data_IF_366205513398
#
_entry.id   IF_366205513398
#
_cell.length_a   1.000
_cell.length_b   1.000
_cell.length_c   1.000
_cell.angle_alpha   90.00
_cell.angle_beta   90.00
_cell.angle_gamma   90.00
#
_symmetry.space_group_name_H-M   'P 1'
#
loop_
_entity.id
_entity.type
_entity.pdbx_description
1 polymer ?
#
# COMPACT_ATOMS: atom_id res chain seq x y z
N UNK A 1 0.24 17.86 6.00
CA UNK A 1 0.31 17.21 6.30
C UNK A 1 1.88 16.31 6.92
N UNK A 2 1.78 16.02 8.18
CA UNK A 2 3.44 15.92 8.78
C UNK A 2 3.76 14.36 8.46
N UNK A 3 4.64 14.00 8.12
CA UNK A 3 5.38 13.11 7.76
C UNK A 3 5.91 12.44 8.82
N UNK A 4 5.91 11.16 9.75
CA UNK A 4 6.91 10.72 10.29
C UNK A 4 7.86 9.75 9.63
N UNK A 5 9.23 10.48 9.50
CA UNK A 5 10.71 9.82 8.91
C UNK A 5 10.95 8.83 9.68
N UNK A 6 10.97 7.45 9.35
CA UNK A 6 12.22 6.86 10.00
C UNK A 6 13.19 6.10 9.27
N UNK A 7 14.51 6.19 9.58
CA UNK A 7 15.47 5.54 8.66
C UNK A 7 16.16 3.96 9.27
N UNK A 8 15.96 3.14 8.84
CA UNK A 8 16.80 1.95 9.28
C UNK A 8 17.99 1.74 8.15
N UNK A 9 19.67 1.96 8.85
CA UNK A 9 20.58 2.04 7.99
C UNK A 9 21.05 3.49 7.13
N UNK A 10 19.85 4.03 7.02
CA UNK A 10 19.81 5.54 6.69
C UNK A 10 19.54 6.46 7.33
N UNK A 11 20.43 7.68 7.25
CA UNK A 11 20.82 9.04 8.01
C UNK A 11 19.24 9.53 8.32
N UNK A 12 19.05 10.15 8.87
CA UNK A 12 17.37 11.24 8.59
C UNK A 12 17.70 11.90 9.03
N UNK A 13 18.29 13.42 8.26
CA UNK A 13 18.96 14.47 8.30
C UNK A 13 17.68 15.46 8.41
N UNK A 14 17.87 16.49 9.13
CA UNK A 14 16.91 17.98 8.89
C UNK A 14 16.34 18.36 7.02
N UNK A 15 17.51 18.34 6.38
CA UNK A 15 17.24 18.76 5.34
C UNK A 15 16.64 17.42 4.60
N UNK A 16 16.37 16.27 4.93
CA UNK A 16 15.90 14.97 4.63
C UNK A 16 14.59 15.41 4.99
N UNK A 17 14.23 15.70 6.31
CA UNK A 17 12.60 16.07 6.65
C UNK A 17 12.09 17.31 6.00
N UNK A 18 12.15 17.84 5.99
CA UNK A 18 12.02 19.36 5.02
C UNK A 18 12.23 18.90 3.50
N UNK A 19 13.07 18.23 3.06
CA UNK A 19 12.40 17.43 1.93
C UNK A 19 11.41 16.56 1.39
N UNK A 20 11.22 16.11 2.27
CA UNK A 20 10.03 15.30 2.48
C UNK A 20 8.91 15.88 2.67
N UNK A 21 9.14 16.86 3.52
CA UNK A 21 7.60 17.38 3.60
C UNK A 21 7.34 18.60 2.76
N UNK A 22 8.18 19.21 1.90
CA UNK A 22 7.71 20.19 0.61
C UNK A 22 7.40 19.40 -0.27
N UNK A 23 7.85 17.52 -0.35
CA UNK A 23 7.48 16.76 -1.46
C UNK A 23 5.83 16.32 -0.67
N UNK A 24 5.79 16.40 -0.16
CA UNK A 24 4.25 16.02 0.61
C UNK A 24 3.15 16.93 0.34
N UNK A 25 3.58 18.18 0.31
CA UNK A 25 2.36 19.27 -0.23
C UNK A 25 1.97 18.89 -1.46
N UNK A 26 2.33 18.36 -2.52
CA UNK A 26 1.39 18.09 -3.37
C UNK A 26 0.50 16.78 -3.00
N UNK A 27 0.58 16.04 -2.44
CA UNK A 27 -0.18 14.71 -2.02
C UNK A 27 -1.33 15.86 -1.12
N UNK A 28 -1.56 16.52 0.02
CA UNK A 28 -2.09 17.13 0.46
C UNK A 28 -3.25 17.27 -0.57
N UNK A 29 -2.80 17.86 -1.84
CA UNK A 29 -4.24 18.11 -2.93
C UNK A 29 -5.04 17.15 -3.29
N UNK A 30 -4.23 15.88 -3.24
CA UNK A 30 -4.49 14.38 -3.92
C UNK A 30 -5.50 13.57 -2.91
N UNK A 31 -4.99 13.37 -1.51
CA UNK A 31 -5.33 12.87 -0.52
C UNK A 31 -6.18 13.58 0.16
N UNK A 32 -7.75 13.36 0.56
CA UNK A 32 -8.55 13.80 1.34
C UNK A 32 -8.42 13.03 3.07
N UNK A 33 -8.58 13.72 4.13
CA UNK A 33 -8.72 13.17 5.48
C UNK A 33 -7.86 12.22 5.70
N UNK A 34 -6.63 12.38 5.14
CA UNK A 34 -5.23 11.79 6.04
C UNK A 34 -5.41 12.18 7.75
N UNK A 35 -5.17 10.79 7.75
CA UNK A 35 -4.67 10.16 9.60
C UNK A 35 -3.36 11.14 10.40
N UNK A 36 -2.48 9.93 9.23
CA UNK A 36 -1.16 9.50 9.38
C UNK A 36 -0.25 9.42 8.60
N UNK A 37 0.87 10.04 7.76
CA UNK A 37 1.33 9.52 7.06
C UNK A 37 2.65 9.43 7.61
N UNK A 38 3.62 8.09 7.24
CA UNK A 38 4.88 7.60 7.37
C UNK A 38 6.12 7.08 5.99
N UNK A 39 6.71 7.81 6.49
CA UNK A 39 7.87 7.15 5.23
C UNK A 39 9.37 6.55 6.25
N UNK A 40 8.91 5.41 5.72
CA UNK A 40 10.73 4.46 6.52
C UNK A 40 11.72 3.97 4.90
N UNK A 41 12.60 4.37 5.25
CA UNK A 41 13.91 4.34 4.55
C UNK A 41 14.80 3.39 4.83
N UNK A 42 15.01 2.39 4.28
CA UNK A 42 16.15 1.08 4.98
C UNK A 42 17.14 0.79 3.57
N UNK A 43 18.48 0.90 4.38
CA UNK A 43 19.23 0.67 3.92
C UNK A 43 19.28 -0.80 2.94
N UNK A 44 19.46 -0.98 1.60
CA UNK A 44 19.79 -2.71 1.30
C UNK A 44 21.00 -2.59 0.92
N UNK A 45 22.10 -3.68 1.34
CA UNK A 45 23.14 -4.09 1.43
C UNK A 45 22.96 -5.39 0.38
N UNK A 46 23.08 -5.29 -0.90
CA UNK A 46 23.34 -6.29 -1.89
C UNK A 46 24.88 -6.78 -1.96
N UNK A 47 24.81 -8.51 -1.87
CA UNK A 47 25.73 -9.35 -1.80
C UNK A 47 26.67 -9.24 -3.40
N UNK A 48 26.06 -8.77 -4.74
CA UNK A 48 25.84 -8.73 -5.49
C UNK A 48 25.32 -7.39 -6.54
N UNK A 49 26.25 -6.42 -6.58
CA UNK A 49 25.92 -5.36 -6.88
C UNK A 49 26.00 -4.08 -5.90
N UNK A 50 25.08 -2.47 -6.25
CA UNK A 50 25.90 -1.39 -5.67
C UNK A 50 24.45 -1.31 -4.48
N UNK A 51 24.84 -0.83 -3.51
CA UNK A 51 24.17 -0.47 -2.18
C UNK A 51 23.02 0.29 -2.22
N UNK A 52 21.85 -0.20 -2.07
CA UNK A 52 20.34 0.78 -2.53
C UNK A 52 19.79 0.98 -1.48
N UNK A 53 19.01 1.71 -1.51
CA UNK A 53 17.93 2.09 -0.47
C UNK A 53 16.57 2.46 -0.71
N UNK A 54 15.62 1.38 -0.09
CA UNK A 54 14.08 0.96 -0.22
C UNK A 54 13.43 2.27 0.48
N UNK A 55 12.57 3.10 -0.22
CA UNK A 55 11.62 3.95 0.67
C UNK A 55 10.26 3.57 0.37
N UNK A 56 9.86 3.56 1.80
CA UNK A 56 8.38 3.18 1.50
C UNK A 56 7.46 4.22 2.22
N UNK A 57 6.46 4.30 1.52
CA UNK A 57 5.74 5.53 2.19
C UNK A 57 4.17 4.55 2.42
N UNK A 58 3.22 5.07 3.56
CA UNK A 58 2.39 4.69 3.84
C UNK A 58 1.26 6.18 4.03
N UNK A 59 0.49 6.07 3.61
CA UNK A 59 -0.31 6.91 4.05
C UNK A 59 -2.05 6.51 4.57
N UNK A 60 -3.00 7.06 5.38
CA UNK A 60 -3.93 6.60 6.25
C UNK A 60 -5.06 7.14 5.84
N UNK A 61 -5.78 7.47 5.08
CA UNK A 61 -6.80 8.25 4.63
C UNK A 61 -8.58 7.96 4.82
N UNK A 62 -9.08 8.07 5.87
CA UNK A 62 -10.11 7.56 6.61
C UNK A 62 -10.19 6.10 6.65
N UNK A 63 -10.71 5.36 5.59
CA UNK A 63 -10.53 3.77 5.70
C UNK A 63 -9.67 3.53 4.67
N UNK A 64 -8.93 3.91 4.11
CA UNK A 64 -8.29 3.68 2.92
C UNK A 64 -6.55 3.42 3.24
N UNK A 65 -5.79 2.77 3.18
CA UNK A 65 -4.33 2.53 3.75
C UNK A 65 -3.54 2.54 2.08
N UNK A 66 -2.90 3.96 1.99
CA UNK A 66 -2.09 4.24 0.39
C UNK A 66 -0.83 3.31 0.70
N UNK A 67 -0.30 2.79 0.09
CA UNK A 67 1.18 1.82 0.16
C UNK A 67 1.87 2.33 -0.80
N UNK A 68 3.43 2.61 -1.13
CA UNK A 68 4.26 2.61 -2.30
C UNK A 68 5.74 2.50 -1.63
N UNK A 69 5.97 1.62 -2.71
CA UNK A 69 7.84 1.15 -2.14
C UNK A 69 8.10 1.60 -2.70
N UNK A 70 9.52 2.18 -3.54
CA UNK A 70 10.70 1.72 -4.64
C UNK A 70 11.75 1.89 -3.70
N UNK A 71 12.93 1.53 -5.08
CA UNK A 71 14.41 1.44 -4.68
C UNK A 71 15.31 2.23 -5.64
N UNK A 72 16.41 2.78 -5.05
CA UNK A 72 17.10 3.34 -6.01
C UNK A 72 18.58 3.54 -5.16
N UNK A 73 19.67 3.95 -5.55
CA UNK A 73 21.16 3.90 -5.41
C UNK A 73 21.05 5.25 -4.12
N UNK A 74 20.45 5.82 -4.08
CA UNK A 74 20.37 7.55 -3.73
C UNK A 74 19.03 7.60 -3.06
N UNK A 75 18.91 8.07 -1.66
CA UNK A 75 17.82 7.80 -0.58
C UNK A 75 16.93 8.78 -1.42
N UNK A 76 17.31 9.90 -1.94
CA UNK A 76 16.41 11.27 -2.75
C UNK A 76 15.54 10.58 -3.80
N UNK A 77 16.35 10.19 -4.37
CA UNK A 77 15.66 9.35 -5.91
C UNK A 77 14.94 8.03 -5.33
N UNK A 78 14.82 7.38 -4.37
CA UNK A 78 14.60 6.29 -3.92
C UNK A 78 12.68 7.02 -3.40
N UNK A 79 13.00 7.85 -2.60
CA UNK A 79 12.12 8.88 -2.13
C UNK A 79 10.81 9.54 -3.42
N UNK A 80 11.83 10.00 -4.22
CA UNK A 80 10.91 10.74 -5.43
C UNK A 80 9.56 10.04 -6.08
N UNK A 81 10.73 8.33 -6.77
CA UNK A 81 10.04 7.39 -6.66
C UNK A 81 8.81 7.43 -6.32
N UNK A 82 8.85 6.89 -4.83
CA UNK A 82 7.92 6.47 -4.54
C UNK A 82 6.67 7.68 -3.98
N UNK A 83 7.07 8.78 -4.34
CA UNK A 83 5.82 10.06 -4.24
C UNK A 83 5.43 9.72 -5.70
N UNK A 84 5.93 9.78 -6.68
CA UNK A 84 5.46 9.55 -7.92
C UNK A 84 4.33 8.14 -8.20
N UNK A 85 4.96 7.12 -7.57
CA UNK A 85 4.12 5.93 -7.52
C UNK A 85 2.83 5.93 -6.68
N UNK A 86 3.13 6.70 -5.79
CA UNK A 86 1.50 6.38 -4.63
C UNK A 86 0.82 8.02 -4.83
N UNK A 87 1.49 9.51 -5.73
CA UNK A 87 0.34 9.59 -6.65
C UNK A 87 -0.18 9.12 -7.92
N UNK A 88 0.05 8.52 -8.53
CA UNK A 88 0.07 7.42 -9.79
C UNK A 88 -1.55 6.75 -8.87
N UNK A 89 -0.88 5.71 -7.93
CA UNK A 89 -2.19 4.88 -7.36
C UNK A 89 -3.77 5.87 -6.97
N UNK A 90 -3.15 6.93 -6.09
CA UNK A 90 -4.55 7.78 -5.61
C UNK A 90 -5.34 8.27 -6.71
N UNK A 91 -4.50 8.17 -7.96
CA UNK A 91 -5.35 9.54 -9.10
C UNK A 91 -5.92 8.20 -9.87
N UNK A 92 -5.89 7.12 -10.30
CA UNK A 92 -6.43 5.74 -10.91
C UNK A 92 -7.66 5.40 -10.41
N UNK A 93 -7.41 5.25 -8.40
CA UNK A 93 -8.69 5.39 -8.02
C UNK A 93 -9.41 6.06 -7.62
N UNK A 94 -9.15 7.10 -7.01
CA UNK A 94 -9.97 8.61 -7.69
C UNK A 94 -10.70 8.99 -8.96
N UNK A 95 -10.47 8.67 -9.87
CA UNK A 95 -10.63 8.28 -11.75
C UNK A 95 -11.77 7.55 -11.42
N UNK A 96 -11.64 6.00 -11.02
CA UNK A 96 -12.68 5.15 -10.98
C UNK A 96 -13.85 5.29 -10.05
N UNK A 97 -13.33 6.13 -8.49
CA UNK A 97 -14.73 6.74 -8.31
C UNK A 97 -15.47 7.28 -8.82
N UNK A 98 -14.77 8.16 -9.11
CA UNK A 98 -15.87 9.46 -10.00
C UNK A 98 -16.53 8.80 -11.21
N UNK A 99 -16.17 8.06 -11.71
CA UNK A 99 -16.79 7.17 -12.90
C UNK A 99 -18.25 6.32 -12.15
N UNK A 100 -17.62 5.81 -11.22
CA UNK A 100 -18.80 4.96 -10.54
C UNK A 100 -20.46 5.74 -9.58
N UNK A 101 -20.10 7.34 -9.88
CA UNK A 101 -20.93 8.38 -8.93
C UNK A 101 -21.85 8.63 -10.37
N UNK A 102 -22.08 8.01 -11.43
CA UNK A 102 -23.08 8.00 -12.39
C UNK A 102 -24.18 7.22 -11.67
N UNK A 103 -25.57 8.14 -11.72
CA UNK A 103 -26.71 7.37 -11.16
C UNK A 103 -26.88 6.37 -11.50
N UNK A 104 -26.51 4.91 -10.28
CA UNK A 104 -27.44 3.80 -10.95
C UNK A 104 -27.26 2.76 -9.77
N UNK A 105 -26.59 2.94 -8.56
CA UNK A 105 -26.38 1.37 -8.09
C UNK A 105 -26.47 2.03 -6.62
N UNK A 106 -27.56 1.79 -5.63
CA UNK A 106 -27.61 2.10 -3.86
C UNK A 106 -26.80 1.77 -3.08
N UNK A 107 -25.85 2.87 -2.86
CA UNK A 107 -25.35 2.62 -1.37
C UNK A 107 -26.10 2.04 -0.28
N UNK A 108 -25.42 0.73 0.06
CA UNK A 108 -26.33 0.19 1.48
C UNK A 108 -24.87 0.65 2.52
N UNK A 109 -25.37 1.48 3.31
CA UNK A 109 -24.60 1.89 4.18
C UNK A 109 -24.10 1.02 5.45
N UNK A 110 -23.25 0.96 5.86
CA UNK A 110 -22.69 -0.34 6.45
C UNK A 110 -22.28 0.72 8.01
N UNK A 111 -22.34 0.70 8.88
CA UNK A 111 -21.94 1.07 10.54
C UNK A 111 -20.63 0.96 11.12
N UNK A 112 -20.04 1.99 11.36
CA UNK A 112 -18.72 2.08 12.01
C UNK A 112 -17.69 1.30 12.43
N UNK A 113 -16.94 0.73 12.41
CA UNK A 113 -15.45 0.59 12.97
C UNK A 113 -15.74 -0.50 13.95
N UNK A 114 -13.82 -1.44 13.61
CA UNK A 114 -13.29 -0.77 14.84
C UNK A 114 -11.88 -0.63 14.64
N UNK A 115 -11.32 0.20 15.14
CA UNK A 115 -9.74 0.43 14.33
C UNK A 115 -8.51 -0.56 14.23
N UNK A 116 -7.86 -0.27 13.01
CA UNK A 116 -6.89 -1.59 13.35
C UNK A 116 -5.46 -0.83 14.18
N UNK A 117 -6.00 -1.75 15.11
CA UNK A 117 -4.40 -0.96 15.70
C UNK A 117 -3.28 -1.97 15.06
N UNK A 118 -2.25 -0.93 15.01
CA UNK A 118 -0.47 -1.05 14.30
C UNK A 118 -0.64 -2.51 13.90
N UNK A 119 -0.46 -3.03 12.87
CA UNK A 119 0.05 -3.82 12.23
C UNK A 119 1.63 -3.85 11.71
N UNK A 120 1.99 -3.92 13.04
CA UNK A 120 3.62 -3.19 13.06
C UNK A 120 4.61 -3.81 11.69
N UNK A 121 4.61 -2.65 11.18
CA UNK A 121 5.53 -3.19 10.20
C UNK A 121 6.99 -3.79 10.79
N UNK A 122 6.95 -4.79 10.54
CA UNK A 122 7.86 -5.57 11.18
C UNK A 122 8.82 -5.96 9.92
N UNK A 123 10.21 -5.55 10.10
CA UNK A 123 11.48 -5.80 9.13
C UNK A 123 11.24 -6.72 8.10
N UNK A 124 11.26 -6.49 7.11
CA UNK A 124 11.82 -7.42 5.64
C UNK A 124 13.28 -7.15 6.10
N UNK A 125 13.90 -8.28 6.91
CA UNK A 125 15.18 -8.36 6.65
C UNK A 125 15.07 -9.97 5.66
N UNK A 126 15.67 -8.79 4.42
CA UNK A 126 16.12 -9.61 2.93
C UNK A 126 16.94 -10.28 3.29
N UNK A 127 16.91 -11.85 4.11
CA UNK A 127 17.85 -13.06 3.85
C UNK A 127 17.29 -13.80 2.51
N UNK A 128 17.91 -13.68 1.59
CA UNK A 128 18.44 -15.13 -0.02
C UNK A 128 17.66 -15.72 0.16
N UNK A 129 16.38 -15.42 -0.58
CA UNK A 129 15.60 -16.44 -1.07
C UNK A 129 16.13 -17.69 -1.79
N UNK A 130 16.72 -18.90 -0.89
CA UNK A 130 16.22 -20.08 -1.13
C UNK A 130 14.83 -20.52 -1.98
N UNK A 131 14.93 -20.64 -3.32
CA UNK A 131 13.43 -21.26 -3.83
C UNK A 131 12.79 -22.22 -3.37
N UNK A 132 11.70 -22.09 -2.51
CA UNK A 132 10.70 -23.05 -1.58
C UNK A 132 10.85 -22.99 -0.43
N UNK A 133 10.97 -22.08 0.69
CA UNK A 133 11.21 -22.12 1.50
C UNK A 133 10.70 -20.96 2.39
N UNK A 134 9.54 -21.30 3.22
CA UNK A 134 8.88 -20.49 3.94
C UNK A 134 9.30 -18.96 4.89
N UNK A 135 9.29 -18.42 4.23
CA UNK A 135 10.50 -16.73 5.08
C UNK A 135 9.77 -16.55 6.13
N UNK A 136 8.48 -16.61 6.30
CA UNK A 136 7.42 -15.80 6.83
C UNK A 136 6.10 -16.04 7.19
N UNK A 137 5.24 -16.30 8.32
CA UNK A 137 4.22 -15.71 8.52
C UNK A 137 3.59 -14.43 8.90
N UNK A 138 2.50 -14.45 7.92
CA UNK A 138 1.95 -13.10 8.71
C UNK A 138 0.34 -13.93 9.04
N UNK A 139 0.02 -12.92 10.35
CA UNK A 139 -2.03 -13.43 10.41
C UNK A 139 -2.18 -11.75 10.70
N UNK A 140 -3.37 -11.43 9.80
CA UNK A 140 -4.06 -10.82 9.60
C UNK A 140 -5.50 -10.76 9.74
N UNK A 141 -6.16 -10.02 9.98
CA UNK A 141 -8.07 -10.18 9.70
C UNK A 141 -8.03 -9.52 8.60
N UNK A 142 -9.03 -10.73 7.81
CA UNK A 142 -9.70 -10.45 6.58
C UNK A 142 -11.12 -9.93 6.77
N UNK A 143 -11.09 -8.73 6.24
CA UNK A 143 -12.74 -8.31 6.54
C UNK A 143 -13.73 -8.15 5.61
N UNK A 144 -14.72 -8.55 5.68
CA UNK A 144 -15.90 -8.31 4.64
C UNK A 144 -15.43 -7.28 3.67
N UNK A 145 -15.79 -7.56 2.04
CA UNK A 145 -15.66 -6.46 1.56
C UNK A 145 -16.42 -7.38 0.14
N UNK A 146 -17.00 -6.53 -1.04
CA UNK A 146 -17.21 -6.74 -2.42
C UNK A 146 -15.91 -6.51 -3.21
N UNK A 147 -15.99 -7.24 -4.25
CA UNK A 147 -15.33 -7.66 -5.44
C UNK A 147 -14.61 -6.26 -5.75
N UNK A 148 -15.21 -4.75 -5.79
CA UNK A 148 -14.82 -3.86 -6.28
C UNK A 148 -14.08 -3.07 -5.29
N UNK A 149 -14.58 -2.85 -4.28
CA UNK A 149 -13.74 -2.62 -2.83
C UNK A 149 -12.31 -3.43 -2.60
N UNK A 150 -12.18 -4.64 -2.74
CA UNK A 150 -10.82 -5.75 -2.83
C UNK A 150 -9.64 -5.07 -3.68
N UNK A 151 -10.89 -4.70 -4.83
CA UNK A 151 -9.87 -4.48 -6.34
C UNK A 151 -9.15 -3.25 -5.77
N UNK A 152 -9.89 -2.43 -5.38
CA UNK A 152 -9.38 -0.70 -4.80
C UNK A 152 -8.36 -0.76 -3.92
N UNK A 153 -8.55 -1.76 -2.70
CA UNK A 153 -7.75 -1.63 -1.65
C UNK A 153 -6.09 -2.66 -3.07
N UNK A 154 -6.30 -3.35 -3.75
CA UNK A 154 -5.37 -4.05 -3.61
C UNK A 154 -4.33 -2.95 -4.84
N UNK A 155 -5.40 -2.13 -5.29
CA UNK A 155 -4.42 -1.16 -6.32
C UNK A 155 -4.23 0.51 -5.17
N UNK A 156 -4.41 0.37 -3.96
CA UNK A 156 -3.78 1.26 -3.65
C UNK A 156 -2.95 1.04 -2.54
N UNK A 157 -2.73 -0.27 -2.03
CA UNK A 157 -1.53 -0.92 -1.45
C UNK A 157 -0.44 -1.49 -2.32
N UNK A 158 -0.53 -1.73 -3.96
CA UNK A 158 0.23 -1.67 -4.72
C UNK A 158 0.84 -2.77 -4.40
N UNK A 159 -0.33 -4.49 -4.31
CA UNK A 159 0.00 -5.64 -4.31
C UNK A 159 -0.97 -6.11 -5.92
N UNK A 160 0.05 -7.28 -6.11
CA UNK A 160 -0.25 -8.21 -7.27
C UNK A 160 -1.45 -8.91 -6.66
N UNK A 161 -1.79 -9.14 -5.54
CA UNK A 161 -3.05 -9.83 -4.67
C UNK A 161 -3.39 -9.35 -3.68
N UNK A 162 -4.86 -9.82 -3.53
CA UNK A 162 -5.14 -9.57 -2.06
C UNK A 162 -6.37 -10.34 -1.55
N UNK A 163 -6.05 -10.74 -0.20
CA UNK A 163 -7.14 -12.04 0.41
C UNK A 163 -8.62 -11.03 1.23
N UNK A 164 -9.35 -11.50 0.72
CA UNK A 164 -10.34 -10.39 1.73
C UNK A 164 -11.92 -11.75 1.58
N UNK A 165 -12.27 -11.70 2.75
CA UNK A 165 -13.65 -11.94 2.48
C UNK A 165 -14.53 -11.53 1.73
N UNK A 166 -15.04 -12.20 1.22
CA UNK A 166 -16.42 -11.93 0.16
C UNK A 166 -17.62 -12.17 0.42
N UNK A 167 -18.38 -10.54 0.76
CA UNK A 167 -19.58 -10.51 1.89
C UNK A 167 -20.61 -11.23 0.86
N UNK A 168 -20.54 -11.53 -0.54
CA UNK A 168 -21.94 -12.00 -1.05
C UNK A 168 -21.99 -13.70 -0.47
N UNK A 169 -20.46 -14.09 -0.31
CA UNK A 169 -20.85 -15.78 -0.67
C UNK A 169 -20.56 -16.33 1.05
N UNK A 170 -20.01 -14.95 1.47
CA UNK A 170 -19.45 -15.28 3.21
C UNK A 170 -18.12 -16.11 3.41
N UNK A 171 -17.32 -16.28 1.96
CA UNK A 171 -16.25 -17.00 1.80
C UNK A 171 -14.76 -16.10 2.05
N UNK A 172 -14.03 -16.55 2.33
CA UNK A 172 -12.20 -15.99 2.10
C UNK A 172 -12.20 -16.30 0.46
N UNK A 173 -11.79 -15.17 0.03
CA UNK A 173 -11.53 -14.84 -1.59
C UNK A 173 -10.66 -14.21 -1.74
N UNK A 174 -9.38 -14.45 -2.98
CA UNK A 174 -8.42 -13.88 -3.58
C UNK A 174 -8.12 -13.63 -4.92
N UNK A 175 -8.22 -11.82 -5.22
CA UNK A 175 -8.00 -11.36 -5.95
C UNK A 175 -6.44 -11.49 -6.75
N UNK A 176 -6.24 -11.12 -8.10
CA UNK A 176 -5.09 -10.72 -8.33
C UNK A 176 -4.65 -10.62 -9.59
N UNK A 177 -3.58 -10.01 -10.05
CA UNK A 177 -3.06 -9.48 -11.06
C UNK A 177 -3.20 -10.49 -12.28
N UNK A 178 -3.56 -10.34 -13.69
CA UNK A 178 -3.35 -11.28 -14.39
C UNK A 178 -1.98 -10.27 -15.48
N UNK A 179 -1.27 -11.32 -16.00
CA UNK A 179 -0.08 -10.51 -17.13
C UNK A 179 -0.78 -9.72 -18.34
N UNK A 180 -1.94 -9.71 -18.59
CA UNK A 180 -2.38 -8.91 -18.98
C UNK A 180 -3.34 -7.41 -18.44
N UNK A 181 -3.06 -7.27 -17.45
CA UNK A 181 -3.55 -6.05 -16.30
C UNK A 181 -4.74 -6.44 -16.35
N UNK A 182 -5.54 -7.46 -16.03
CA UNK A 182 -6.82 -7.76 -15.75
C UNK A 182 -6.68 -8.26 -14.47
N UNK A 183 -8.13 -8.25 -13.44
CA UNK A 183 -7.92 -9.08 -12.25
C UNK A 183 -8.95 -10.05 -12.56
N UNK A 184 -8.54 -11.33 -11.90
CA UNK A 184 -8.70 -12.53 -11.75
C UNK A 184 -9.42 -12.65 -9.94
N UNK A 185 -10.28 -13.61 -10.13
CA UNK A 185 -11.09 -13.67 -8.64
C UNK A 185 -10.82 -15.17 -8.41
N UNK A 186 -10.30 -16.13 -7.78
CA UNK A 186 -10.28 -16.97 -6.72
C UNK A 186 -11.07 -17.14 -5.78
N UNK A 187 -11.95 -18.14 -6.42
CA UNK A 187 -13.12 -18.11 -5.13
C UNK A 187 -12.67 -19.56 -5.08
N UNK A 188 -12.53 -20.22 -3.74
CA UNK A 188 -12.38 -21.81 -3.25
C UNK A 188 -14.11 -22.29 -3.38
N UNK A 189 -13.97 -23.42 -3.73
CA UNK A 189 -14.98 -24.00 -3.73
C UNK A 189 -15.58 -24.85 -2.81
N UNK A 190 -16.51 -24.76 -1.81
CA UNK A 190 -16.79 -25.75 -0.80
C UNK A 190 -16.67 -26.90 -0.90
N UNK A 191 -16.23 -27.51 0.70
CA UNK A 191 -15.57 -28.93 0.80
C UNK A 191 -16.85 -29.24 1.22
#
# INVERSE_FOLDING_TARGET
MDFQVRGNGVPVTDDLREYVTRRAMRLDRLVDRVVDAKLELRALHNRVGPDSTAAQITIRAGRDVIRAEERAAEPIVAIDQAFEKLERQVQRVSGKRRNRKSPGTASIRVAPEPAVEDAALLDDDDESLELGSLVRTKRFDVKPMDIDEAIEQMELLGHDFFLFHYSAEDIPSVIYRRKDGSVGLLVPKGA
#
